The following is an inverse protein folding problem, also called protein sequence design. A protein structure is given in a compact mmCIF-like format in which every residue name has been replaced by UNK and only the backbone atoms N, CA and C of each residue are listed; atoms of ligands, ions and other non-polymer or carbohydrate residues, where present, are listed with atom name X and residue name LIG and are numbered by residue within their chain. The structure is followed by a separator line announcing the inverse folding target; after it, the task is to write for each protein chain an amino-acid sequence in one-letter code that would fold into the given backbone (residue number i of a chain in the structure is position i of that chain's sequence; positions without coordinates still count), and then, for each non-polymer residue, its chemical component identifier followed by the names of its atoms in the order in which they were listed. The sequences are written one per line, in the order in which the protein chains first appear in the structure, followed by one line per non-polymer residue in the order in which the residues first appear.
data_IF_567681117938
#
_entry.id   IF_567681117938
#
_cell.length_a   1.000
_cell.length_b   1.000
_cell.length_c   1.000
_cell.angle_alpha   90.00
_cell.angle_beta   90.00
_cell.angle_gamma   90.00
#
_symmetry.space_group_name_H-M   'P 1'
#
loop_
_entity.id
_entity.type
_entity.pdbx_description
1 polymer ?
#
# COMPACT_ATOMS: atom_id res chain seq x y z
N UNK A 1 18.41 -16.72 -12.54
CA UNK A 1 19.36 -15.82 -11.75
C UNK A 1 19.06 -15.87 -10.50
N UNK A 2 18.13 -16.17 -9.72
CA UNK A 2 17.54 -15.71 -8.13
C UNK A 2 18.76 -16.96 -7.57
N UNK A 3 18.87 -18.11 -8.02
CA UNK A 3 19.55 -19.21 -7.04
C UNK A 3 21.11 -18.94 -6.53
N UNK A 4 21.85 -18.25 -7.70
CA UNK A 4 23.27 -17.97 -7.03
C UNK A 4 23.36 -16.51 -5.96
N UNK A 5 22.49 -16.20 -5.27
CA UNK A 5 22.55 -15.34 -4.28
C UNK A 5 22.51 -15.88 -2.68
N UNK A 6 23.48 -15.31 -2.07
CA UNK A 6 23.29 -15.81 -0.99
C UNK A 6 22.14 -15.57 0.11
N UNK A 7 21.44 -16.85 0.94
CA UNK A 7 20.25 -16.54 1.43
C UNK A 7 20.20 -15.22 2.37
N UNK A 8 20.80 -15.03 2.91
CA UNK A 8 20.88 -13.42 3.55
C UNK A 8 20.26 -12.58 3.08
N UNK A 9 20.92 -12.46 1.45
CA UNK A 9 20.66 -11.16 0.47
C UNK A 9 18.76 -11.58 -0.04
N UNK A 10 18.60 -12.73 0.15
CA UNK A 10 17.45 -12.93 -0.59
C UNK A 10 16.26 -12.82 0.19
N UNK A 11 16.75 -13.09 2.04
CA UNK A 11 15.88 -12.69 2.41
C UNK A 11 15.76 -11.38 2.84
N UNK A 12 16.54 -10.75 2.66
CA UNK A 12 16.48 -9.05 2.81
C UNK A 12 15.20 -8.15 2.69
N UNK A 13 14.59 -8.95 1.60
CA UNK A 13 13.91 -7.74 0.81
C UNK A 13 12.39 -7.22 1.18
N UNK A 14 11.72 -8.54 2.10
CA UNK A 14 11.19 -8.48 3.20
C UNK A 14 11.29 -7.72 4.24
N UNK A 15 12.40 -8.07 4.80
CA UNK A 15 12.83 -7.14 5.74
C UNK A 15 13.00 -5.76 6.23
N UNK A 16 13.63 -5.29 4.53
CA UNK A 16 13.72 -3.74 4.04
C UNK A 16 12.54 -3.39 3.38
N UNK A 17 11.21 -4.09 2.85
CA UNK A 17 9.80 -3.58 2.83
C UNK A 17 9.31 -2.96 4.64
N UNK A 18 9.52 -3.74 5.16
CA UNK A 18 9.03 -3.83 6.48
C UNK A 18 9.63 -2.72 7.87
N UNK A 19 10.95 -2.74 7.20
CA UNK A 19 11.63 -1.40 7.89
C UNK A 19 11.61 -0.04 6.86
N UNK A 20 11.19 0.30 5.68
CA UNK A 20 10.99 1.58 5.01
C UNK A 20 9.49 1.61 5.35
N UNK A 21 8.81 0.19 5.53
CA UNK A 21 6.99 1.14 6.07
C UNK A 21 7.06 1.47 7.60
N UNK A 22 8.01 1.16 8.54
CA UNK A 22 7.40 1.86 9.51
C UNK A 22 8.45 2.74 9.62
N UNK A 23 9.32 2.80 8.65
CA UNK A 23 9.67 4.13 8.62
C UNK A 23 8.50 5.52 8.28
N UNK A 24 7.99 5.07 7.28
CA UNK A 24 6.32 5.71 6.48
C UNK A 24 5.71 6.11 8.02
N UNK A 25 5.49 4.96 8.61
CA UNK A 25 3.96 5.13 9.46
C UNK A 25 5.28 6.60 10.91
N UNK A 26 6.23 6.39 10.62
CA UNK A 26 6.93 7.17 11.98
C UNK A 26 7.16 8.23 11.67
N UNK A 27 7.35 8.80 9.81
CA UNK A 27 7.07 10.56 9.64
C UNK A 27 5.61 11.04 9.06
N UNK A 28 4.52 9.50 9.49
CA UNK A 28 3.13 10.09 8.77
C UNK A 28 2.83 10.47 10.63
N UNK A 29 3.35 10.27 11.60
CA UNK A 29 2.58 10.05 12.60
C UNK A 29 3.51 11.54 13.67
N UNK A 30 4.70 12.13 12.94
CA UNK A 30 5.59 13.23 12.69
C UNK A 30 4.98 14.41 12.33
N UNK A 31 3.39 13.75 11.72
CA UNK A 31 2.98 15.30 10.20
C UNK A 31 4.01 15.52 9.06
N UNK A 32 4.80 14.68 8.62
CA UNK A 32 5.46 14.80 7.95
C UNK A 32 5.46 14.01 6.42
N UNK A 33 3.87 14.40 5.86
CA UNK A 33 2.89 13.84 5.16
C UNK A 33 4.29 13.14 3.40
N UNK A 34 4.67 14.36 3.49
CA UNK A 34 5.65 14.49 2.38
C UNK A 34 7.01 13.42 2.33
N UNK A 35 7.56 13.58 3.27
CA UNK A 35 8.64 12.45 3.70
C UNK A 35 7.81 10.78 4.16
N UNK A 36 6.44 10.77 4.24
CA UNK A 36 5.41 9.32 4.74
C UNK A 36 5.63 8.66 3.49
N UNK A 37 4.89 9.76 2.32
CA UNK A 37 4.49 9.48 0.98
C UNK A 37 5.74 8.62 0.26
N UNK A 38 6.78 9.09 0.29
CA UNK A 38 8.08 8.58 -0.26
C UNK A 38 8.24 7.38 0.49
N UNK A 39 8.90 6.62 1.67
CA UNK A 39 8.44 6.03 1.99
C UNK A 39 7.40 4.97 2.13
N UNK A 40 6.17 5.40 1.80
CA UNK A 40 4.74 4.41 1.37
C UNK A 40 5.55 3.58 -0.15
N UNK A 41 5.76 4.67 -1.19
CA UNK A 41 5.80 4.57 -2.42
C UNK A 41 6.96 3.90 -2.10
N UNK A 42 8.46 3.80 -1.40
CA UNK A 42 9.36 2.38 -1.50
C UNK A 42 8.73 1.31 -1.35
N UNK A 43 7.91 0.95 0.13
CA UNK A 43 7.46 -0.04 0.50
C UNK A 43 6.65 -0.50 -0.81
N UNK A 44 6.01 -0.03 -1.30
CA UNK A 44 5.38 -0.51 -2.56
C UNK A 44 6.34 -1.01 -3.71
N UNK A 45 7.26 -0.41 -3.87
CA UNK A 45 8.17 -0.11 -4.82
C UNK A 45 9.02 -1.85 -4.92
N UNK A 46 9.12 -2.18 -4.09
CA UNK A 46 9.94 -3.40 -3.15
C UNK A 46 9.56 -4.55 -3.15
N UNK A 47 8.18 -4.55 -2.88
CA UNK A 47 6.80 -5.72 -3.15
C UNK A 47 6.44 -6.06 -4.38
N UNK A 48 7.16 -7.18 -5.04
CA UNK A 48 6.96 -7.60 -6.54
C UNK A 48 5.16 -8.22 -6.40
N UNK A 49 4.22 -7.55 -6.84
CA UNK A 49 3.02 -7.85 -7.48
C UNK A 49 2.19 -9.17 -7.49
N UNK A 50 3.17 -9.64 -8.49
CA UNK A 50 3.10 -10.90 -8.90
C UNK A 50 2.88 -12.03 -7.59
N UNK A 51 4.43 -11.87 -6.80
CA UNK A 51 4.29 -12.56 -6.02
C UNK A 51 3.95 -12.67 -4.27
N UNK A 52 3.70 -10.96 -4.39
CA UNK A 52 3.43 -10.82 -3.47
C UNK A 52 2.39 -9.81 -3.02
N UNK A 53 1.31 -9.80 -3.97
CA UNK A 53 0.14 -9.28 -4.56
C UNK A 53 -0.60 -8.56 -2.85
N UNK A 54 -0.78 -9.40 -2.02
CA UNK A 54 -1.61 -9.16 -0.56
C UNK A 54 -0.83 -8.02 0.01
N UNK A 55 0.45 -8.06 0.28
CA UNK A 55 1.50 -6.88 1.04
C UNK A 55 2.19 -6.20 0.15
N UNK A 56 1.77 -6.05 -1.49
CA UNK A 56 2.03 -5.26 -2.46
C UNK A 56 0.19 -4.18 -2.40
N UNK A 57 -0.82 -4.98 -2.08
CA UNK A 57 -1.89 -4.20 -2.08
C UNK A 57 -2.28 -3.64 -0.97
N UNK A 58 -1.72 -3.88 0.29
CA UNK A 58 -1.72 -2.86 1.56
C UNK A 58 -0.80 -1.64 1.46
N UNK A 59 0.71 -1.80 0.51
CA UNK A 59 1.04 -0.72 0.92
C UNK A 59 0.73 0.28 -0.58
N UNK A 60 0.18 -0.29 -1.41
CA UNK A 60 -0.18 0.55 -2.36
C UNK A 60 -1.73 1.42 -1.80
N UNK A 61 -1.93 0.96 -1.17
CA UNK A 61 -3.48 1.16 -0.71
C UNK A 61 -2.94 2.60 0.67
N UNK A 62 -2.05 2.26 1.07
CA UNK A 62 -1.35 3.59 2.31
C UNK A 62 -0.52 4.56 1.20
N UNK A 63 -0.22 4.12 0.34
CA UNK A 63 0.38 4.70 -0.36
C UNK A 63 -0.98 6.16 -1.13
N UNK A 64 -1.64 5.57 -2.05
CA UNK A 64 -2.90 5.98 -2.11
C UNK A 64 -3.60 7.05 -0.91
N UNK A 65 -3.53 6.59 0.35
CA UNK A 65 -4.52 6.80 1.22
C UNK A 65 -3.41 8.55 1.76
N UNK A 66 -2.35 8.15 2.16
CA UNK A 66 -1.28 9.62 1.98
C UNK A 66 -1.42 10.23 0.57
N UNK A 67 -1.37 9.88 -0.14
CA UNK A 67 -1.54 11.15 -1.44
C UNK A 67 -2.93 11.67 -1.85
N UNK A 68 -4.22 11.22 -0.82
CA UNK A 68 -5.42 11.58 -1.06
C UNK A 68 -4.74 12.79 -0.12
N UNK A 69 -4.42 12.39 1.58
CA UNK A 69 -4.12 13.56 2.18
C UNK A 69 -2.76 14.94 2.00
N UNK A 70 -2.59 14.59 0.77
CA UNK A 70 -1.81 15.50 0.66
C UNK A 70 -2.53 16.28 -1.08
N UNK A 71 -3.78 15.71 -1.13
CA UNK A 71 -4.61 16.52 -2.24
C UNK A 71 -4.21 16.03 -3.99
N UNK A 72 -3.35 15.28 -3.46
CA UNK A 72 -3.14 14.36 -5.01
C UNK A 72 -4.20 13.79 -5.53
N UNK A 73 -5.49 13.28 -5.39
CA UNK A 73 -6.58 12.72 -5.46
C UNK A 73 -6.58 11.88 -6.78
N UNK A 74 -5.83 12.15 -8.03
CA UNK A 74 -5.91 11.44 -9.41
C UNK A 74 -4.98 10.11 -8.90
N UNK A 75 -3.54 10.64 -8.61
CA UNK A 75 -2.93 9.88 -8.33
C UNK A 75 -2.98 8.33 -6.92
N UNK A 76 -3.62 9.37 -5.91
CA UNK A 76 -4.35 8.28 -5.15
C UNK A 76 -5.37 7.40 -5.87
N UNK A 77 -6.62 7.62 -6.41
CA UNK A 77 -6.96 7.08 -7.58
C UNK A 77 -6.85 6.08 -8.24
N UNK A 78 -5.55 6.26 -9.01
CA UNK A 78 -4.95 5.66 -9.70
C UNK A 78 -4.40 3.88 -9.07
N UNK A 79 -3.68 4.51 -7.82
CA UNK A 79 -3.09 3.13 -7.08
C UNK A 79 -4.81 2.68 -6.01
N UNK A 80 -5.21 3.29 -5.65
CA UNK A 80 -6.28 2.83 -4.65
C UNK A 80 -7.18 1.58 -5.52
N UNK A 81 -7.87 2.23 -6.89
CA UNK A 81 -8.94 1.05 -7.65
C UNK A 81 -8.00 0.01 -7.85
N UNK A 82 -6.86 -0.32 -8.51
CA UNK A 82 -6.56 -1.80 -8.35
C UNK A 82 -6.43 -2.68 -7.29
N UNK A 83 -5.70 -1.29 -6.16
CA UNK A 83 -5.71 -2.14 -4.85
C UNK A 83 -6.73 -2.95 -3.94
N UNK A 84 -8.37 -1.77 -4.09
CA UNK A 84 -9.23 -2.15 -3.70
C UNK A 84 -9.81 -3.59 -3.67
N UNK A 85 -10.08 -4.27 -5.20
CA UNK A 85 -10.81 -5.69 -5.43
C UNK A 85 -9.58 -6.74 -4.45
N UNK A 86 -8.20 -6.35 -5.19
CA UNK A 86 -7.29 -7.54 -3.97
C UNK A 86 -7.53 -7.48 -2.61
N UNK A 87 -7.65 -6.51 -1.70
CA UNK A 87 -8.26 -6.48 -0.26
C UNK A 87 -9.57 -6.98 -0.11
N UNK A 88 -10.66 -6.59 -0.98
CA UNK A 88 -11.83 -7.16 -1.02
C UNK A 88 -11.85 -8.46 -0.65
N UNK A 89 -11.26 -9.06 -2.02
CA UNK A 89 -11.11 -10.56 -1.92
C UNK A 89 -10.55 -11.06 -0.31
N UNK A 90 -9.97 -10.23 -0.03
CA UNK A 90 -8.92 -11.31 1.52
C UNK A 90 -9.65 -11.41 2.82
N UNK A 91 -9.92 -12.46 3.32
CA UNK A 91 -10.75 -12.72 4.63
C UNK A 91 -9.20 -11.95 5.66
N UNK A 92 -9.32 -10.83 5.89
CA UNK A 92 -8.42 -10.51 7.01
C UNK A 92 -8.88 -9.10 7.84
N UNK A 93 -8.37 -9.23 9.34
CA UNK A 93 -9.25 -8.22 9.97
C UNK A 93 -7.40 -7.06 9.56
N UNK A 94 -6.37 -7.07 8.56
CA UNK A 94 -5.70 -6.38 8.45
C UNK A 94 -6.51 -5.81 7.36
N UNK A 95 -6.81 -5.96 5.97
CA UNK A 95 -7.49 -5.91 5.06
C UNK A 95 -8.85 -5.26 5.14
N UNK A 96 -9.67 -5.75 6.01
CA UNK A 96 -10.70 -4.70 6.21
C UNK A 96 -10.02 -3.65 7.33
N UNK A 97 -9.58 -3.11 7.75
CA UNK A 97 -9.12 -2.30 8.70
C UNK A 97 -8.56 -1.44 7.49
N UNK A 98 -7.77 -1.51 6.81
CA UNK A 98 -7.48 -0.87 5.14
C UNK A 98 -8.89 -0.11 4.41
N UNK A 99 -9.16 -1.04 4.25
CA UNK A 99 -10.84 -0.76 3.56
C UNK A 99 -11.94 0.19 3.92
N UNK A 100 -11.68 -0.11 5.26
CA UNK A 100 -12.59 0.65 6.59
C UNK A 100 -11.88 2.32 6.36
N UNK A 101 -10.66 2.17 5.98
CA UNK A 101 -10.04 4.00 6.25
C UNK A 101 -10.16 4.46 4.52
N UNK A 102 -9.59 3.43 3.80
CA UNK A 102 -10.11 4.15 2.29
C UNK A 102 -12.03 4.27 2.05
N UNK A 103 -13.06 4.05 2.66
CA UNK A 103 -14.09 4.15 2.75
C UNK A 103 -14.39 5.39 3.63
N UNK A 104 -13.68 5.67 4.59
CA UNK A 104 -13.21 6.90 5.55
C UNK A 104 -12.82 8.43 4.66
N UNK A 105 -11.84 8.12 3.51
CA UNK A 105 -11.07 8.90 3.07
C UNK A 105 -11.44 9.40 1.81
N UNK A 106 -11.90 8.33 1.39
CA UNK A 106 -12.23 8.33 -0.33
C UNK A 106 -13.40 7.26 -0.81
N UNK A 107 -14.77 7.79 -0.39
CA UNK A 107 -16.07 6.65 -0.05
C UNK A 107 -16.13 6.23 -1.52
N UNK A 108 -15.76 7.00 -2.74
CA UNK A 108 -16.48 6.95 -4.12
C UNK A 108 -15.64 6.09 -5.14
N UNK A 109 -14.42 5.60 -4.59
CA UNK A 109 -13.74 4.78 -4.98
C UNK A 109 -14.14 3.31 -4.82
N UNK A 110 -14.64 3.37 -3.53
CA UNK A 110 -15.63 1.81 -3.20
C UNK A 110 -17.01 2.12 -4.06
N UNK A 111 -17.72 2.77 -4.24
CA UNK A 111 -19.04 2.90 -4.96
C UNK A 111 -19.11 2.69 -6.57
N UNK A 112 -17.72 3.20 -6.95
CA UNK A 112 -17.29 2.78 -8.41
C UNK A 112 -17.28 1.25 -8.92
N UNK A 113 -16.59 0.95 -7.70
CA UNK A 113 -16.30 -0.73 -7.91
C UNK A 113 -17.33 -1.64 -7.52
N UNK A 114 -18.40 -1.14 -7.16
CA UNK A 114 -19.70 -2.38 -6.80
C UNK A 114 -20.66 -1.76 -7.79
N UNK A 115 -20.49 -1.30 -8.45
CA UNK A 115 -21.68 -0.44 -9.95
C UNK A 115 -21.03 -1.52 -11.16
N UNK A 116 -19.59 -1.92 -11.00
CA UNK A 116 -18.86 -2.31 -12.11
C UNK A 116 -18.87 -3.90 -12.01
N UNK A 117 -19.78 -4.26 -11.03
CA UNK A 117 -19.95 -5.91 -10.58
C UNK A 117 -21.07 -6.16 -11.05
#
# INVERSE_FOLDING_TARGET
MRDAMPRWIATWTPNKAITVHQAAKSFEAMGELAAAEQHYRLTCDIWNPATHFRVHALAAAETGLIRWRLGKHEDAASILRPAIPVLAAMNSARTARQLAKIRATAPELLAEIADER
#
